data_IF_817139511954
#
_entry.id   IF_817139511954
#
_cell.length_a   1.000
_cell.length_b   1.000
_cell.length_c   1.000
_cell.angle_alpha   90.00
_cell.angle_beta   90.00
_cell.angle_gamma   90.00
#
_symmetry.space_group_name_H-M   'P 1'
#
loop_
_entity.id
_entity.type
_entity.pdbx_description
1 polymer ?
#
# COMPACT_ATOMS: atom_id res chain seq x y z
N UNK A 1 -27.58 -6.61 -12.34
CA UNK A 1 -28.65 -6.86 -11.92
C UNK A 1 -28.66 -7.78 -10.87
N UNK A 2 -28.19 -8.89 -10.56
CA UNK A 2 -28.34 -9.95 -9.99
C UNK A 2 -27.71 -9.72 -8.78
N UNK A 3 -27.02 -8.71 -8.07
CA UNK A 3 -26.57 -8.70 -6.44
C UNK A 3 -28.11 -8.85 -6.13
N UNK A 4 -29.23 -8.22 -6.44
CA UNK A 4 -30.37 -8.25 -5.52
C UNK A 4 -31.33 -9.73 -5.66
N UNK A 5 -30.65 -10.47 -6.83
CA UNK A 5 -31.75 -11.89 -6.79
C UNK A 5 -31.17 -12.36 -5.35
N UNK A 6 -29.39 -12.59 -5.49
CA UNK A 6 -28.60 -13.39 -4.68
C UNK A 6 -28.80 -13.25 -2.84
N UNK A 7 -29.04 -11.55 -2.87
CA UNK A 7 -29.52 -11.24 -1.51
C UNK A 7 -31.33 -11.97 -1.28
N UNK A 8 -31.99 -11.76 -1.99
CA UNK A 8 -33.23 -12.52 -1.70
C UNK A 8 -33.12 -13.58 -2.08
N UNK A 9 -32.46 -14.51 -2.35
CA UNK A 9 -32.49 -16.42 -2.15
C UNK A 9 -31.82 -16.88 -1.03
N UNK A 10 -30.64 -15.61 -0.37
CA UNK A 10 -30.27 -16.22 1.07
C UNK A 10 -30.90 -15.34 2.19
N UNK A 11 -31.73 -14.75 2.24
CA UNK A 11 -32.77 -13.52 3.29
C UNK A 11 -32.82 -14.11 4.15
N UNK A 12 -33.49 -15.63 4.60
CA UNK A 12 -33.91 -16.66 5.23
C UNK A 12 -32.61 -17.02 6.34
N UNK A 13 -31.63 -17.03 5.50
CA UNK A 13 -30.37 -17.45 6.08
C UNK A 13 -29.87 -16.44 6.67
N UNK A 14 -29.53 -15.32 6.37
CA UNK A 14 -29.28 -13.77 6.83
C UNK A 14 -29.96 -13.40 7.90
N UNK A 15 -31.30 -13.78 7.62
CA UNK A 15 -31.98 -13.61 9.31
C UNK A 15 -31.96 -14.53 10.19
N UNK A 16 -31.44 -15.60 10.45
CA UNK A 16 -31.39 -16.70 11.34
C UNK A 16 -29.41 -16.37 11.32
N UNK A 17 -29.18 -15.61 11.13
CA UNK A 17 -27.61 -15.25 11.45
C UNK A 17 -27.76 -14.21 12.32
N UNK A 18 -28.50 -12.90 11.82
CA UNK A 18 -28.84 -11.90 12.56
C UNK A 18 -29.30 -11.97 13.90
N UNK A 19 -30.11 -13.18 14.47
CA UNK A 19 -30.21 -13.46 15.77
C UNK A 19 -29.38 -13.83 16.38
N UNK A 20 -28.58 -14.44 16.13
CA UNK A 20 -26.90 -14.74 16.67
C UNK A 20 -25.74 -13.99 16.64
N UNK A 21 -25.98 -13.38 15.88
CA UNK A 21 -24.56 -12.06 15.83
C UNK A 21 -25.39 -10.90 15.71
N UNK A 22 -24.45 -10.38 17.18
CA UNK A 22 -24.57 -8.54 17.34
C UNK A 22 -25.10 -7.89 15.88
N UNK A 23 -25.67 -6.74 15.71
CA UNK A 23 -25.72 -6.11 14.32
C UNK A 23 -24.58 -5.46 13.85
N UNK A 24 -23.70 -5.30 14.03
CA UNK A 24 -22.43 -4.34 14.12
C UNK A 24 -21.63 -5.30 13.50
N UNK A 25 -21.62 -6.62 14.09
CA UNK A 25 -20.96 -7.67 13.29
C UNK A 25 -21.45 -8.33 12.06
N UNK A 26 -22.75 -8.18 12.11
CA UNK A 26 -23.21 -8.71 11.15
C UNK A 26 -23.55 -7.45 9.82
N UNK A 27 -23.50 -6.73 10.06
CA UNK A 27 -23.10 -5.39 9.21
C UNK A 27 -21.84 -5.93 8.65
N UNK A 28 -20.58 -5.89 9.21
CA UNK A 28 -18.96 -5.87 8.98
C UNK A 28 -19.20 -7.28 7.50
N UNK A 29 -19.86 -8.18 8.65
CA UNK A 29 -20.29 -9.07 7.61
C UNK A 29 -20.65 -9.44 6.08
N UNK A 30 -21.72 -8.78 6.48
CA UNK A 30 -22.34 -8.48 5.03
C UNK A 30 -21.41 -7.26 4.31
N UNK A 31 -20.69 -6.50 4.82
CA UNK A 31 -19.71 -5.47 3.77
C UNK A 31 -18.72 -6.44 3.24
N UNK A 32 -18.09 -7.66 3.99
CA UNK A 32 -17.29 -8.74 3.72
C UNK A 32 -17.29 -9.42 2.58
N UNK A 33 -18.64 -9.86 2.71
CA UNK A 33 -19.53 -10.74 2.00
C UNK A 33 -19.45 -9.54 0.65
N UNK A 34 -20.56 -8.56 0.89
CA UNK A 34 -20.03 -7.94 -0.73
C UNK A 34 -19.08 -7.49 -1.43
N UNK A 35 -17.93 -7.77 -0.59
CA UNK A 35 -16.34 -7.55 -1.25
C UNK A 35 -15.51 -8.84 -1.65
N UNK A 36 -16.39 -10.37 -1.32
CA UNK A 36 -16.10 -11.16 -1.65
C UNK A 36 -16.56 -12.04 -2.56
N UNK A 37 -17.58 -11.88 -3.12
CA UNK A 37 -18.58 -12.42 -4.09
C UNK A 37 -18.13 -11.89 -4.97
N UNK A 38 -16.91 -12.59 -5.62
CA UNK A 38 -16.17 -12.27 -6.75
C UNK A 38 -16.45 -14.22 -7.24
N UNK A 39 -17.55 -13.56 -8.65
CA UNK A 39 -18.34 -15.48 -8.44
C UNK A 39 -17.24 -16.34 -9.32
N UNK A 40 -18.20 -17.35 -8.73
CA UNK A 40 -17.78 -18.72 -9.34
C UNK A 40 -18.62 -18.23 -11.11
N UNK A 41 -17.46 -18.95 -12.15
CA UNK A 41 -17.99 -19.68 -13.13
C UNK A 41 -20.03 -19.33 -14.00
N UNK A 42 -19.53 -18.26 -14.50
CA UNK A 42 -19.81 -18.43 -16.05
C UNK A 42 -19.18 -16.96 -16.90
N UNK A 43 -18.93 -17.07 -18.15
CA UNK A 43 -18.41 -15.93 -18.92
C UNK A 43 -19.25 -14.92 -18.71
N UNK A 44 -19.31 -14.00 -18.21
CA UNK A 44 -19.93 -12.39 -18.39
C UNK A 44 -18.62 -10.95 -18.05
N UNK A 45 -18.26 -10.43 -19.28
CA UNK A 45 -17.13 -9.34 -18.46
C UNK A 45 -18.42 -8.48 -17.70
N UNK A 46 -17.83 -8.43 -16.32
CA UNK A 46 -18.27 -7.33 -15.66
C UNK A 46 -17.04 -5.89 -15.61
N UNK A 47 -17.26 -4.87 -15.90
CA UNK A 47 -16.61 -4.11 -15.97
C UNK A 47 -15.62 -3.62 -14.75
N UNK A 48 -14.44 -3.32 -15.21
CA UNK A 48 -13.45 -2.62 -14.40
C UNK A 48 -12.89 -3.37 -13.10
N UNK A 49 -13.44 -4.60 -12.94
CA UNK A 49 -12.44 -5.60 -11.36
C UNK A 49 -11.26 -5.93 -11.87
N UNK A 50 -10.52 -6.26 -11.06
CA UNK A 50 -8.84 -6.71 -11.29
C UNK A 50 -9.26 -7.78 -10.15
N UNK A 51 -9.16 -9.34 -11.44
CA UNK A 51 -9.37 -10.43 -10.99
C UNK A 51 -8.34 -11.27 -9.82
N UNK A 52 -7.81 -11.41 -9.09
CA UNK A 52 -6.87 -12.20 -8.64
C UNK A 52 -7.47 -13.44 -7.31
N UNK A 53 -5.93 -14.36 -6.88
CA UNK A 53 -6.06 -15.54 -6.31
C UNK A 53 -6.10 -14.66 -5.01
N UNK A 54 -6.26 -13.82 -4.39
CA UNK A 54 -6.51 -12.82 -3.21
C UNK A 54 -4.49 -12.68 -3.12
N UNK A 55 -4.17 -13.29 -1.68
CA UNK A 55 -2.91 -13.10 -1.19
C UNK A 55 -1.81 -14.00 -1.78
N UNK A 56 -0.89 -13.79 -2.11
CA UNK A 56 0.38 -15.13 -1.97
C UNK A 56 0.87 -16.09 -1.27
N UNK A 57 0.50 -16.82 -1.58
CA UNK A 57 0.57 -18.14 -0.42
C UNK A 57 2.22 -17.91 -0.03
N UNK A 58 2.46 -18.90 1.25
CA UNK A 58 3.99 -19.18 1.63
C UNK A 58 4.39 -18.07 2.66
N UNK A 59 5.34 -18.47 2.66
CA UNK A 59 5.94 -17.32 3.45
C UNK A 59 6.92 -16.00 2.60
N UNK A 60 6.91 -14.99 2.92
CA UNK A 60 7.70 -13.77 2.92
C UNK A 60 8.69 -12.87 3.07
N UNK A 61 9.99 -12.74 2.89
CA UNK A 61 10.96 -12.22 3.35
C UNK A 61 10.79 -10.96 3.62
N UNK A 62 10.87 -10.21 4.56
CA UNK A 62 10.69 -8.49 4.96
C UNK A 62 12.13 -7.75 4.72
N UNK A 63 12.10 -7.11 4.02
CA UNK A 63 13.50 -6.50 3.00
C UNK A 63 14.23 -5.58 4.68
N UNK A 64 13.61 -5.55 5.56
CA UNK A 64 14.14 -4.68 7.12
C UNK A 64 14.83 -5.32 8.02
N UNK A 65 13.86 -6.55 8.70
CA UNK A 65 14.22 -7.40 9.33
C UNK A 65 14.95 -8.96 8.71
N UNK A 66 15.12 -8.93 7.72
CA UNK A 66 15.06 -10.47 7.77
C UNK A 66 14.11 -11.32 7.50
N UNK A 67 12.94 -11.35 8.66
CA UNK A 67 12.20 -12.68 9.03
C UNK A 67 11.08 -12.55 8.10
N UNK A 68 11.22 -14.52 7.77
CA UNK A 68 10.18 -14.77 6.95
C UNK A 68 8.61 -14.80 7.43
N UNK A 69 7.50 -13.94 7.19
CA UNK A 69 6.27 -14.03 7.46
C UNK A 69 5.66 -14.45 6.36
N UNK A 70 4.05 -15.25 7.11
CA UNK A 70 2.73 -15.13 5.83
C UNK A 70 2.48 -13.86 5.30
N UNK A 71 1.82 -14.12 4.92
CA UNK A 71 0.81 -12.77 3.98
C UNK A 71 0.34 -11.77 5.16
N UNK A 72 -0.10 -12.40 6.10
CA UNK A 72 -0.87 -11.37 7.26
C UNK A 72 -0.30 -10.64 7.38
N UNK A 73 1.27 -10.96 7.46
CA UNK A 73 2.50 -9.36 7.66
C UNK A 73 2.20 -8.49 7.05
N UNK A 74 2.21 -8.37 5.45
CA UNK A 74 1.96 -7.29 4.99
C UNK A 74 1.20 -6.90 4.18
N UNK A 75 1.55 -5.65 3.63
CA UNK A 75 0.29 -4.77 3.12
C UNK A 75 0.13 -5.49 1.34
N UNK A 76 -0.54 -5.08 0.96
CA UNK A 76 -1.44 -5.04 -0.79
C UNK A 76 -1.92 -4.45 -1.25
N UNK A 77 -1.66 -3.79 -2.28
CA UNK A 77 -2.49 -3.25 -3.40
C UNK A 77 -3.92 -4.09 -3.94
N UNK A 78 -4.79 -3.24 -3.54
CA UNK A 78 -6.20 -4.14 -3.94
C UNK A 78 -6.18 -4.12 -5.82
N UNK A 79 -5.86 -3.24 -6.52
CA UNK A 79 -5.70 -2.91 -7.71
C UNK A 79 -4.61 -3.42 -8.52
N UNK A 80 -3.27 -4.15 -8.34
CA UNK A 80 -2.41 -4.87 -8.59
C UNK A 80 -2.11 -5.95 -8.40
N UNK A 81 -1.94 -7.50 -9.67
CA UNK A 81 -1.71 -8.21 -9.40
C UNK A 81 0.15 -8.47 -9.91
N UNK A 82 0.17 -9.83 -9.52
CA UNK A 82 1.95 -10.33 -10.55
C UNK A 82 1.28 -10.72 -11.77
N UNK A 83 2.59 -11.73 -12.02
CA UNK A 83 1.79 -12.70 -13.45
C UNK A 83 1.10 -13.82 -12.99
N UNK A 84 1.48 -14.12 -11.81
CA UNK A 84 0.49 -15.41 -11.17
C UNK A 84 -0.93 -15.01 -10.59
N UNK A 85 -1.66 -14.01 -10.96
CA UNK A 85 -2.73 -13.20 -10.74
C UNK A 85 -2.87 -13.22 -8.77
N UNK A 86 -1.86 -12.96 -8.41
CA UNK A 86 -2.04 -12.92 -6.56
C UNK A 86 -1.57 -11.39 -6.54
N UNK A 87 -2.34 -10.94 -5.70
CA UNK A 87 -2.27 -9.08 -5.01
C UNK A 87 -1.14 -9.47 -4.81
N UNK A 88 -0.02 -8.21 -5.49
CA UNK A 88 0.91 -7.04 -5.32
C UNK A 88 1.88 -6.80 -3.81
N UNK A 89 2.47 -7.33 -3.17
CA UNK A 89 2.94 -6.22 -2.22
C UNK A 89 3.20 -4.98 -1.73
N UNK A 90 2.56 -3.87 -1.46
CA UNK A 90 2.53 -2.33 -1.19
C UNK A 90 4.25 -1.94 -0.98
N UNK A 91 4.91 -2.68 -0.48
CA UNK A 91 6.41 -2.37 0.32
C UNK A 91 6.99 -3.93 0.34
N UNK A 92 8.11 -3.86 0.62
CA UNK A 92 9.28 -5.17 0.83
C UNK A 92 9.10 -5.50 2.40
N UNK A 93 8.42 -4.60 2.74
CA UNK A 93 8.33 -4.77 5.11
C UNK A 93 7.34 -5.33 5.22
N UNK A 94 7.42 -6.15 6.35
CA UNK A 94 6.37 -6.29 7.64
C UNK A 94 5.94 -5.09 7.71
N UNK A 95 4.96 -4.87 8.27
CA UNK A 95 3.83 -4.89 8.94
C UNK A 95 4.38 -3.81 10.15
N UNK A 96 5.24 -4.52 11.04
CA UNK A 96 5.58 -3.42 12.08
C UNK A 96 6.70 -3.26 11.97
N UNK A 97 7.83 -3.28 10.65
CA UNK A 97 8.76 -2.60 10.41
C UNK A 97 8.67 -1.18 9.19
N UNK A 98 7.25 -1.89 8.66
CA UNK A 98 6.92 -0.37 8.44
C UNK A 98 6.34 0.61 8.86
N UNK A 99 5.97 0.30 9.99
CA UNK A 99 4.74 1.13 10.97
C UNK A 99 6.20 2.17 12.00
N UNK A 100 7.15 1.25 12.10
CA UNK A 100 8.28 2.08 12.60
C UNK A 100 8.99 2.91 11.49
N UNK A 101 9.28 2.31 10.60
CA UNK A 101 9.30 3.79 9.28
C UNK A 101 9.09 4.54 9.33
N UNK A 102 7.40 4.39 9.09
CA UNK A 102 6.58 5.22 9.12
C UNK A 102 6.97 6.57 10.42
N UNK A 103 6.79 5.98 11.44
CA UNK A 103 7.47 6.41 13.20
C UNK A 103 8.32 7.64 12.57
N UNK A 104 9.78 7.17 12.49
CA UNK A 104 10.70 7.89 12.20
C UNK A 104 10.63 8.65 11.36
N UNK A 105 10.41 8.46 10.26
CA UNK A 105 10.37 9.58 9.28
C UNK A 105 8.97 10.64 9.29
N UNK A 106 8.18 10.10 9.99
CA UNK A 106 6.96 11.28 10.32
C UNK A 106 7.68 12.12 11.77
N UNK A 107 8.08 11.85 12.44
CA UNK A 107 8.97 12.29 13.48
C UNK A 107 10.23 13.65 12.84
N UNK A 108 11.43 12.49 11.87
CA UNK A 108 12.38 13.59 11.40
C UNK A 108 11.64 14.59 11.12
N UNK A 109 10.68 14.53 10.06
CA UNK A 109 10.41 15.59 9.11
C UNK A 109 9.21 16.83 10.25
N UNK A 110 8.92 16.14 11.21
CA UNK A 110 8.23 17.22 11.71
C UNK A 110 9.08 18.33 12.54
N UNK A 111 9.87 17.62 13.28
CA UNK A 111 10.82 18.12 13.91
C UNK A 111 11.58 19.28 12.64
N UNK A 112 11.71 18.68 11.50
CA UNK A 112 12.77 19.69 10.50
C UNK A 112 11.39 20.77 10.19
N UNK A 113 10.57 20.55 10.23
CA UNK A 113 9.30 21.51 9.64
C UNK A 113 9.23 22.54 10.95
N UNK A 114 9.04 21.94 12.23
CA UNK A 114 9.57 23.18 13.51
C UNK A 114 10.83 23.82 13.48
N UNK A 115 11.42 23.26 12.59
CA UNK A 115 12.96 24.31 13.14
C UNK A 115 13.10 24.93 11.87
N UNK A 116 11.87 25.11 10.84
CA UNK A 116 11.71 25.70 9.31
C UNK A 116 13.29 25.20 8.28
N UNK A 117 13.53 24.00 8.47
CA UNK A 117 14.70 22.94 7.81
C UNK A 117 14.10 22.58 6.53
N UNK A 118 12.81 22.53 6.25
CA UNK A 118 12.21 22.50 5.40
C UNK A 118 11.87 23.33 4.13
N UNK A 119 12.95 23.65 2.92
CA UNK A 119 12.57 24.67 2.83
C UNK A 119 11.78 24.57 1.27
N UNK A 120 11.94 25.49 0.37
CA UNK A 120 10.34 25.32 -0.57
C UNK A 120 10.34 24.18 -1.36
N UNK A 121 9.25 23.89 -1.94
CA UNK A 121 9.33 22.85 -2.50
C UNK A 121 9.66 23.12 -3.98
N UNK A 122 10.66 22.50 -4.53
CA UNK A 122 11.34 22.81 -6.14
C UNK A 122 9.80 22.80 -6.87
N UNK A 123 9.99 23.31 -8.15
CA UNK A 123 9.16 24.47 -8.91
C UNK A 123 8.60 22.71 -9.90
N UNK A 124 7.84 22.82 -10.98
CA UNK A 124 7.95 21.70 -11.73
C UNK A 124 8.98 22.27 -12.89
N UNK A 125 10.24 21.26 -13.30
CA UNK A 125 10.94 21.52 -14.38
C UNK A 125 12.35 21.56 -13.35
N UNK A 126 12.36 21.84 -12.46
CA UNK A 126 13.71 22.09 -11.26
C UNK A 126 14.72 20.80 -11.57
N UNK A 127 15.94 21.10 -11.86
CA UNK A 127 16.84 19.99 -11.60
C UNK A 127 16.89 19.40 -10.32
N UNK A 128 16.87 17.71 -10.25
CA UNK A 128 16.75 17.07 -9.10
C UNK A 128 18.48 16.75 -8.56
N UNK A 129 19.21 17.24 -7.63
CA UNK A 129 20.26 17.06 -6.88
C UNK A 129 20.94 15.88 -7.32
N UNK A 130 20.61 14.58 -7.18
CA UNK A 130 20.62 13.26 -7.12
C UNK A 130 20.84 12.70 -8.60
N UNK A 131 20.69 13.12 -9.24
CA UNK A 131 20.19 12.76 -10.79
C UNK A 131 20.30 13.68 -12.25
N UNK A 132 20.80 15.29 -11.65
CA UNK A 132 20.57 16.28 -12.42
C UNK A 132 19.74 16.19 -13.35
N UNK A 133 18.30 15.76 -13.75
CA UNK A 133 17.15 15.47 -14.16
C UNK A 133 15.98 16.54 -14.08
N UNK A 134 15.56 17.14 -15.01
CA UNK A 134 14.63 17.85 -14.70
C UNK A 134 13.15 17.03 -13.97
N UNK A 135 12.33 17.72 -13.62
CA UNK A 135 11.45 17.02 -12.59
C UNK A 135 10.02 17.37 -12.61
N UNK A 136 8.90 17.19 -12.10
CA UNK A 136 7.92 17.24 -11.98
C UNK A 136 7.39 17.84 -13.20
N UNK A 137 7.73 17.82 -14.42
CA UNK A 137 7.28 17.96 -15.81
C UNK A 137 6.49 17.32 -16.52
N UNK A 138 5.38 17.78 -17.69
CA UNK A 138 4.24 16.70 -18.53
C UNK A 138 4.71 15.18 -18.47
N UNK A 139 6.14 15.58 -18.76
CA UNK A 139 6.76 13.99 -19.70
C UNK A 139 7.57 13.32 -18.06
N UNK A 140 7.52 14.03 -16.95
CA UNK A 140 7.93 13.65 -15.80
C UNK A 140 6.94 14.03 -14.19
N UNK A 141 5.85 13.75 -14.68
CA UNK A 141 4.65 14.07 -13.84
C UNK A 141 4.62 13.66 -12.09
N UNK A 142 6.18 12.89 -12.10
CA UNK A 142 5.71 12.69 -10.95
C UNK A 142 6.27 13.85 -10.23
N UNK A 143 6.29 13.40 -8.23
CA UNK A 143 6.24 14.33 -6.95
C UNK A 143 7.61 14.49 -6.98
N UNK A 144 8.04 15.84 -6.20
CA UNK A 144 9.25 15.75 -5.20
C UNK A 144 8.89 15.30 -3.73
N UNK A 145 10.03 14.44 -3.72
CA UNK A 145 10.06 13.67 -2.02
C UNK A 145 11.12 14.58 -0.95
N UNK A 146 10.40 14.35 -0.04
CA UNK A 146 11.32 15.00 1.36
C UNK A 146 12.36 13.75 1.73
N UNK A 147 13.48 13.98 1.30
CA UNK A 147 14.49 13.36 1.86
C UNK A 147 14.58 13.43 3.24
N UNK A 148 15.45 12.07 3.55
CA UNK A 148 15.74 12.08 5.21
C UNK A 148 16.76 11.58 5.10
N UNK A 149 17.96 11.42 5.91
CA UNK A 149 18.71 9.95 6.67
C UNK A 149 17.89 9.64 8.38
N UNK A 150 17.70 8.52 8.00
CA UNK A 150 16.65 7.53 8.91
C UNK A 150 17.39 7.39 10.30
N UNK A 151 19.31 7.13 10.12
CA UNK A 151 19.87 7.38 11.14
C UNK A 151 20.39 8.54 12.24
N UNK A 152 20.77 9.61 11.28
CA UNK A 152 20.81 10.74 11.80
C UNK A 152 19.60 11.63 12.22
N UNK A 153 18.37 11.00 11.84
CA UNK A 153 17.05 12.14 11.88
C UNK A 153 17.29 12.97 11.65
N UNK A 154 17.80 13.73 9.98
CA UNK A 154 17.32 15.10 9.93
C UNK A 154 17.02 14.75 8.21
N UNK A 155 16.44 16.00 8.09
CA UNK A 155 16.03 16.16 6.55
C UNK A 155 17.32 16.46 5.80
N UNK A 156 17.31 15.86 4.62
CA UNK A 156 18.46 16.09 4.01
C UNK A 156 18.43 17.02 2.44
N UNK A 157 16.88 17.47 2.37
CA UNK A 157 16.31 18.53 0.89
C UNK A 157 15.05 17.34 -0.05
N UNK A 158 15.09 18.48 -1.16
CA UNK A 158 13.89 17.51 -1.95
C UNK A 158 15.07 16.60 -3.06
N UNK A 159 14.42 15.29 -3.22
CA UNK A 159 14.80 14.69 -4.57
C UNK A 159 13.82 14.30 -4.95
N UNK A 160 13.86 13.87 -6.39
CA UNK A 160 13.18 12.94 -7.44
C UNK A 160 12.71 12.09 -6.63
N UNK A 161 11.39 11.70 -7.49
CA UNK A 161 10.77 9.90 -6.29
C UNK A 161 11.76 8.86 -6.87
N UNK A 162 12.43 8.89 -8.09
CA UNK A 162 13.32 8.13 -8.47
C UNK A 162 14.70 7.60 -7.61
N UNK A 163 15.62 9.20 -7.17
CA UNK A 163 16.64 8.99 -6.38
C UNK A 163 15.95 8.46 -4.95
N UNK A 164 14.95 9.36 -4.47
CA UNK A 164 14.33 9.11 -3.32
C UNK A 164 14.26 7.28 -2.78
N UNK A 165 13.46 6.79 -3.72
CA UNK A 165 13.61 5.51 -3.68
C UNK A 165 14.55 4.69 -4.05
N UNK A 166 15.52 4.84 -5.04
CA UNK A 166 16.82 4.34 -5.09
C UNK A 166 17.61 4.08 -3.90
N UNK A 167 17.58 5.05 -2.99
CA UNK A 167 18.43 5.17 -1.84
C UNK A 167 17.28 4.59 -0.74
N UNK A 168 16.64 4.09 -0.78
CA UNK A 168 15.71 3.42 -0.04
C UNK A 168 15.74 1.81 0.03
N UNK A 169 16.68 1.64 -1.09
CA UNK A 169 17.08 -0.25 -1.03
C UNK A 169 17.58 -0.29 0.13
N UNK A 170 16.72 -0.88 1.12
CA UNK A 170 17.39 -1.28 2.60
C UNK A 170 18.55 -2.56 3.15
N UNK A 171 18.44 -3.26 1.12
CA UNK A 171 20.10 -4.29 1.61
C UNK A 171 21.34 -3.06 0.99
N UNK A 172 21.27 -2.06 1.31
CA UNK A 172 22.88 -1.45 0.21
C UNK A 172 23.56 -1.33 2.22
N UNK A 173 23.32 -1.83 3.22
CA UNK A 173 24.08 -1.71 4.16
C UNK A 173 24.07 -2.49 5.42
N UNK A 174 23.65 -4.11 4.72
CA UNK A 174 24.05 -5.33 5.19
C UNK A 174 25.03 -6.57 4.97
N UNK A 175 26.38 -6.25 5.29
CA UNK A 175 27.63 -7.26 4.80
C UNK A 175 26.99 -8.37 5.70
#
# INVERSE_FOLDING_TARGET
MESRQLVEENKELLSLIGEKIDAESFNKLLKDLKESVILNKEDKSFGGGIYHYGKPPGLHECSKCRNSFDASHFTYYNKRVDKNNYLMRSNALCTVCSIEMNSERKSTLTKAKKNNEIGKKPEPGAKCPGCDRNWGTEEQPRNWHRDHDAIKNVFRGWLCGDCNMAKHDHRHNIS
#
